data_IF_984803043621
#
_entry.id   IF_984803043621
#
_cell.length_a   1.000
_cell.length_b   1.000
_cell.length_c   1.000
_cell.angle_alpha   90.00
_cell.angle_beta   90.00
_cell.angle_gamma   90.00
#
_symmetry.space_group_name_H-M   'P 1'
#
loop_
_entity.id
_entity.type
_entity.pdbx_description
1 polymer ?
#
# COMPACT_ATOMS: atom_id res chain seq x y z
N UNK A 1 25.00 -14.07 -25.04
CA UNK A 1 24.61 -15.65 -24.78
C UNK A 1 25.98 -16.36 -24.81
N UNK A 2 26.10 -17.01 -23.83
CA UNK A 2 27.17 -18.17 -23.68
C UNK A 2 26.82 -19.47 -23.07
N UNK A 3 27.47 -20.03 -23.93
CA UNK A 3 27.12 -21.57 -23.36
C UNK A 3 27.80 -22.18 -22.45
N UNK A 4 27.43 -23.28 -21.29
CA UNK A 4 28.11 -23.81 -19.95
C UNK A 4 29.87 -24.12 -20.24
N UNK A 5 30.19 -24.05 -21.88
CA UNK A 5 31.07 -24.98 -22.52
C UNK A 5 32.16 -24.01 -22.23
N UNK A 6 31.69 -22.23 -23.25
CA UNK A 6 32.25 -21.16 -23.14
C UNK A 6 32.50 -20.53 -22.06
N UNK A 7 31.68 -20.59 -20.87
CA UNK A 7 31.97 -19.98 -19.22
C UNK A 7 33.10 -20.38 -18.86
N UNK A 8 32.84 -22.22 -18.83
CA UNK A 8 33.91 -23.20 -18.40
C UNK A 8 35.21 -22.70 -18.88
N UNK A 9 35.67 -22.66 -20.31
CA UNK A 9 36.87 -21.88 -20.52
C UNK A 9 37.05 -20.95 -20.48
N UNK A 10 36.55 -19.72 -20.44
CA UNK A 10 36.93 -18.78 -19.54
C UNK A 10 37.59 -18.36 -18.23
N UNK A 11 36.85 -19.34 -17.25
CA UNK A 11 37.35 -19.24 -15.98
C UNK A 11 38.13 -20.45 -15.68
N UNK A 12 38.30 -21.18 -17.05
CA UNK A 12 39.55 -22.67 -16.41
C UNK A 12 39.56 -23.33 -15.66
N UNK A 13 37.77 -23.40 -15.70
CA UNK A 13 37.26 -25.20 -15.33
C UNK A 13 36.71 -25.67 -15.75
N UNK A 14 36.42 -27.17 -15.91
CA UNK A 14 35.75 -28.32 -16.73
C UNK A 14 34.01 -27.94 -16.66
N UNK A 15 33.80 -27.90 -17.96
CA UNK A 15 32.40 -28.08 -18.42
C UNK A 15 31.29 -28.23 -16.62
N UNK A 16 31.58 -29.77 -16.69
CA UNK A 16 30.90 -30.40 -15.08
C UNK A 16 30.81 -29.46 -14.00
N UNK A 17 31.84 -29.17 -13.67
CA UNK A 17 32.02 -28.58 -12.81
C UNK A 17 30.99 -26.85 -12.70
N UNK A 18 31.25 -26.37 -14.03
CA UNK A 18 29.77 -25.37 -14.43
C UNK A 18 28.74 -25.82 -14.17
N UNK A 19 28.47 -27.11 -15.32
CA UNK A 19 27.11 -27.36 -15.22
C UNK A 19 26.21 -27.86 -13.73
N UNK A 20 26.74 -28.70 -13.00
CA UNK A 20 26.85 -28.76 -11.71
C UNK A 20 26.37 -27.77 -10.08
N UNK A 21 27.27 -26.72 -10.04
CA UNK A 21 26.93 -25.57 -9.76
C UNK A 21 25.87 -24.82 -10.45
N UNK A 22 25.50 -24.68 -11.44
CA UNK A 22 24.33 -24.37 -12.37
C UNK A 22 23.47 -25.05 -12.19
N UNK A 23 23.31 -26.11 -12.22
CA UNK A 23 22.03 -27.13 -11.57
C UNK A 23 21.95 -27.36 -10.13
N UNK A 24 22.80 -26.82 -9.08
CA UNK A 24 22.51 -26.96 -7.71
C UNK A 24 22.19 -25.62 -7.21
N UNK A 25 23.38 -24.87 -6.36
CA UNK A 25 23.38 -23.42 -5.77
C UNK A 25 23.00 -22.25 -6.79
N UNK A 26 23.04 -22.60 -7.89
CA UNK A 26 22.84 -21.29 -8.87
C UNK A 26 21.50 -21.30 -9.72
N UNK A 27 20.69 -22.28 -9.61
CA UNK A 27 19.68 -22.76 -10.37
C UNK A 27 18.83 -21.94 -10.65
N UNK A 28 18.04 -21.89 -9.04
CA UNK A 28 17.09 -21.02 -9.22
C UNK A 28 17.32 -19.40 -9.42
N UNK A 29 18.43 -18.26 -9.22
CA UNK A 29 19.25 -17.33 -9.81
C UNK A 29 19.37 -17.61 -11.42
N UNK A 30 20.00 -18.87 -11.59
CA UNK A 30 20.50 -18.08 -13.05
C UNK A 30 19.47 -18.95 -14.05
N UNK A 31 18.11 -20.05 -13.48
CA UNK A 31 16.83 -20.39 -14.28
C UNK A 31 16.15 -19.20 -15.25
N UNK A 32 16.09 -17.79 -14.78
CA UNK A 32 15.11 -16.66 -15.49
C UNK A 32 15.66 -16.21 -16.60
N UNK A 33 17.74 -16.82 -16.51
CA UNK A 33 18.57 -16.00 -17.59
C UNK A 33 19.19 -17.34 -18.45
N UNK A 34 18.40 -18.56 -18.90
CA UNK A 34 18.81 -19.48 -19.33
C UNK A 34 17.92 -19.65 -20.45
N UNK A 35 18.38 -19.92 -21.40
CA UNK A 35 17.46 -20.54 -22.50
C UNK A 35 17.73 -21.76 -23.31
N UNK A 36 17.21 -22.72 -23.56
CA UNK A 36 17.48 -24.20 -24.18
C UNK A 36 17.23 -23.63 -25.39
N UNK A 37 17.92 -24.08 -26.37
CA UNK A 37 17.94 -24.27 -27.71
C UNK A 37 18.35 -25.58 -28.83
N UNK A 38 17.07 -26.07 -28.81
CA UNK A 38 17.97 -27.37 -29.65
C UNK A 38 18.20 -28.94 -28.63
N UNK A 39 18.55 -28.59 -27.28
CA UNK A 39 19.36 -29.05 -26.43
C UNK A 39 20.17 -28.29 -25.84
N UNK A 40 20.62 -27.32 -26.39
CA UNK A 40 21.92 -26.60 -25.54
C UNK A 40 21.18 -25.40 -24.85
N UNK A 41 21.95 -25.81 -23.33
CA UNK A 41 21.75 -24.45 -22.13
C UNK A 41 22.61 -23.32 -23.11
N UNK A 42 21.78 -22.07 -22.73
CA UNK A 42 22.47 -20.73 -23.23
C UNK A 42 22.06 -19.90 -21.87
N UNK A 43 23.09 -19.17 -21.57
CA UNK A 43 22.62 -18.39 -20.33
C UNK A 43 23.03 -16.85 -20.89
N UNK A 44 22.59 -15.82 -20.55
CA UNK A 44 22.58 -14.28 -20.55
C UNK A 44 23.63 -14.12 -19.82
N UNK A 45 23.99 -12.69 -19.90
CA UNK A 45 25.10 -12.60 -19.54
C UNK A 45 25.04 -11.85 -18.22
N UNK A 46 23.80 -12.06 -17.68
CA UNK A 46 23.57 -12.00 -16.06
C UNK A 46 23.97 -13.16 -15.27
N UNK A 47 23.35 -14.43 -16.10
CA UNK A 47 23.69 -15.60 -15.60
C UNK A 47 24.97 -15.90 -15.44
N UNK A 48 25.83 -15.66 -16.36
CA UNK A 48 27.61 -15.79 -17.04
C UNK A 48 28.17 -15.09 -15.48
N UNK A 49 27.26 -13.48 -15.32
CA UNK A 49 27.85 -13.39 -14.06
C UNK A 49 28.16 -13.82 -12.72
N UNK A 50 26.98 -14.24 -12.50
CA UNK A 50 26.75 -15.13 -11.24
C UNK A 50 27.58 -16.03 -11.44
N UNK A 51 27.76 -17.10 -12.36
CA UNK A 51 28.13 -17.84 -12.52
C UNK A 51 29.96 -17.78 -12.04
N UNK A 52 30.49 -16.80 -12.74
CA UNK A 52 31.85 -16.62 -12.59
C UNK A 52 31.85 -15.91 -10.73
N UNK A 53 30.99 -15.28 -10.75
CA UNK A 53 30.91 -14.68 -9.02
C UNK A 53 31.05 -16.03 -8.15
N UNK A 54 30.16 -17.16 -7.98
CA UNK A 54 30.71 -17.91 -7.78
C UNK A 54 32.04 -18.84 -7.44
N UNK A 55 32.48 -19.28 -8.23
CA UNK A 55 33.72 -19.61 -8.76
C UNK A 55 34.94 -18.62 -8.26
N UNK A 56 34.69 -17.37 -8.44
CA UNK A 56 35.69 -16.62 -7.46
C UNK A 56 35.32 -16.66 -6.66
N UNK A 57 34.46 -16.85 -5.73
CA UNK A 57 34.33 -16.73 -4.51
C UNK A 57 34.66 -17.74 -3.49
N UNK A 58 34.54 -18.67 -4.03
CA UNK A 58 34.48 -20.24 -3.68
C UNK A 58 36.38 -20.42 -3.63
N UNK A 59 36.70 -19.81 -4.33
CA UNK A 59 38.71 -20.00 -4.17
C UNK A 59 38.49 -20.94 -5.65
N UNK A 60 39.51 -20.44 -6.76
CA UNK A 60 39.73 -20.98 -8.16
C UNK A 60 40.35 -22.32 -7.68
N UNK A 61 39.41 -23.76 -7.64
CA UNK A 61 40.35 -24.90 -7.95
C UNK A 61 40.97 -24.95 -9.29
N UNK A 62 42.22 -24.38 -9.36
CA UNK A 62 42.92 -24.49 -10.09
C UNK A 62 42.96 -25.77 -10.54
N UNK A 63 42.53 -26.45 -11.95
CA UNK A 63 42.32 -27.77 -12.48
C UNK A 63 42.97 -27.79 -13.41
N UNK A 64 44.69 -28.08 -12.52
CA UNK A 64 45.94 -28.84 -13.29
C UNK A 64 46.04 -30.25 -12.61
N UNK A 65 45.36 -30.95 -13.38
CA UNK A 65 45.92 -32.33 -12.74
C UNK A 65 47.65 -32.52 -12.78
N UNK A 66 47.95 -32.48 -11.45
CA UNK A 66 49.19 -33.45 -10.78
C UNK A 66 49.13 -33.34 -9.58
N UNK A 67 49.02 -34.66 -9.94
CA UNK A 67 48.66 -35.85 -8.30
C UNK A 67 49.65 -35.48 -7.09
N UNK A 68 49.38 -34.93 -6.10
CA UNK A 68 49.96 -34.47 -4.62
C UNK A 68 48.81 -34.78 -4.02
N UNK A 69 48.69 -35.92 -3.00
CA UNK A 69 48.28 -36.22 -1.45
C UNK A 69 48.70 -35.11 -0.93
N UNK A 70 48.00 -34.34 -0.30
CA UNK A 70 48.09 -33.02 0.93
C UNK A 70 46.87 -33.18 1.43
N UNK A 71 46.28 -33.67 2.74
CA UNK A 71 45.54 -33.69 3.49
C UNK A 71 45.71 -31.86 4.06
N UNK A 72 44.95 -30.83 4.13
CA UNK A 72 45.05 -30.04 4.54
C UNK A 72 44.05 -29.03 4.76
N UNK A 73 42.73 -29.50 5.42
CA UNK A 73 41.54 -28.64 5.51
C UNK A 73 41.88 -27.88 6.50
N UNK A 74 42.21 -26.23 6.27
CA UNK A 74 42.21 -25.68 7.23
C UNK A 74 41.65 -23.77 6.76
N UNK A 75 40.60 -23.43 6.73
CA UNK A 75 39.93 -22.19 7.00
C UNK A 75 38.62 -21.72 6.77
N UNK A 76 37.64 -22.57 6.73
CA UNK A 76 36.06 -22.35 6.10
C UNK A 76 35.14 -21.11 7.47
N UNK A 77 35.69 -20.03 7.04
CA UNK A 77 34.64 -19.35 7.90
C UNK A 77 35.06 -18.03 7.32
N UNK A 78 34.21 -17.06 6.72
CA UNK A 78 33.87 -16.25 6.67
C UNK A 78 31.87 -15.84 6.18
N UNK A 79 31.59 -17.19 5.94
CA UNK A 79 30.45 -16.85 4.96
C UNK A 79 28.99 -17.27 6.02
N UNK A 80 29.30 -17.65 6.79
CA UNK A 80 27.94 -17.60 8.33
C UNK A 80 28.18 -16.80 8.70
N UNK A 81 28.93 -15.82 8.83
CA UNK A 81 28.93 -14.49 9.61
C UNK A 81 28.34 -13.19 9.02
N UNK A 82 29.03 -13.58 7.86
CA UNK A 82 28.26 -12.63 6.77
C UNK A 82 26.11 -12.63 6.11
N UNK A 83 26.10 -14.16 6.02
CA UNK A 83 24.24 -14.99 6.34
C UNK A 83 23.85 -14.36 7.46
N UNK A 84 24.66 -14.77 8.20
CA UNK A 84 23.97 -14.07 9.82
C UNK A 84 23.55 -12.78 9.92
N UNK A 85 24.20 -11.79 9.42
CA UNK A 85 24.26 -10.35 9.49
C UNK A 85 22.79 -9.95 8.36
N UNK A 86 22.97 -10.98 7.05
CA UNK A 86 21.61 -10.34 6.39
C UNK A 86 20.30 -10.93 6.67
N UNK A 87 20.71 -12.07 7.66
CA UNK A 87 19.24 -12.34 8.57
C UNK A 87 19.00 -12.05 9.57
N UNK A 88 19.51 -10.97 10.15
CA UNK A 88 19.62 -9.90 11.30
C UNK A 88 18.72 -9.05 10.98
N UNK A 89 19.51 -8.26 9.76
CA UNK A 89 18.81 -7.13 8.76
C UNK A 89 17.28 -7.35 8.41
N UNK A 90 17.26 -8.55 7.39
CA UNK A 90 15.81 -9.13 7.28
C UNK A 90 15.11 -9.35 8.18
N UNK A 91 15.49 -9.80 9.23
CA UNK A 91 14.30 -9.86 10.57
C UNK A 91 14.10 -8.39 11.06
N UNK A 92 14.89 -7.47 11.28
CA UNK A 92 14.73 -5.74 12.00
C UNK A 92 13.77 -5.57 10.82
N UNK A 93 14.10 -5.66 9.33
CA UNK A 93 13.41 -5.17 8.35
C UNK A 93 11.56 -5.81 8.81
N UNK A 94 11.43 -7.01 9.03
CA UNK A 94 10.21 -7.38 9.14
C UNK A 94 9.55 -7.05 10.28
N UNK A 95 10.35 -6.82 11.29
CA UNK A 95 9.76 -6.42 12.46
C UNK A 95 9.49 -4.70 12.82
N UNK A 96 10.28 -4.24 11.95
CA UNK A 96 9.87 -2.67 11.40
C UNK A 96 8.24 -2.60 10.65
N UNK A 97 8.45 -3.55 9.69
CA UNK A 97 7.24 -3.85 8.79
C UNK A 97 6.14 -3.96 9.28
N UNK A 98 5.97 -5.20 9.83
CA UNK A 98 5.23 -5.31 10.79
C UNK A 98 4.55 -4.41 12.18
N UNK A 99 5.58 -3.41 12.48
CA UNK A 99 5.27 -2.81 13.80
C UNK A 99 4.57 -1.03 13.23
N UNK A 100 4.78 -1.40 11.44
CA UNK A 100 3.84 0.06 10.80
C UNK A 100 2.91 -0.69 10.87
N UNK A 101 2.88 -1.92 9.79
CA UNK A 101 1.51 -2.63 9.46
C UNK A 101 0.40 -2.47 11.00
N UNK A 102 0.54 -2.90 12.27
CA UNK A 102 -0.07 -2.81 13.17
C UNK A 102 -0.37 -1.39 13.59
N UNK A 103 0.15 -0.24 13.67
CA UNK A 103 -0.02 1.10 13.69
C UNK A 103 -1.02 2.06 12.99
N UNK A 104 -0.71 1.17 11.37
CA UNK A 104 -1.59 1.71 10.66
C UNK A 104 -2.88 1.07 10.28
N UNK A 105 -3.17 -0.27 11.09
CA UNK A 105 -4.40 -1.15 11.37
C UNK A 105 -5.29 -0.34 11.80
N UNK A 106 -4.72 0.19 13.34
CA UNK A 106 -5.34 0.84 14.16
C UNK A 106 -5.77 1.97 13.79
N UNK A 107 -4.57 3.08 13.26
CA UNK A 107 -5.25 4.27 12.42
C UNK A 107 -6.66 3.89 11.45
N UNK A 108 -6.69 2.90 10.57
CA UNK A 108 -8.03 2.59 9.70
C UNK A 108 -9.06 1.96 10.85
N UNK A 109 -9.19 1.14 12.18
CA UNK A 109 -10.34 1.28 12.78
C UNK A 109 -10.44 2.37 13.64
N UNK A 110 -9.52 3.26 13.88
CA UNK A 110 -10.09 4.80 14.75
C UNK A 110 -10.53 5.68 13.66
N UNK A 111 -10.27 5.23 12.28
CA UNK A 111 -10.54 6.53 11.07
C UNK A 111 -12.32 5.95 11.13
N UNK A 112 -12.64 4.53 10.94
CA UNK A 112 -13.42 4.10 10.79
C UNK A 112 -14.55 4.92 11.91
N UNK A 113 -14.37 4.20 13.38
CA UNK A 113 -15.32 4.42 14.15
C UNK A 113 -15.63 5.98 14.25
N UNK A 114 -14.84 6.90 14.12
CA UNK A 114 -14.98 8.56 13.85
C UNK A 114 -16.16 8.41 12.82
N UNK A 115 -15.96 7.75 11.51
CA UNK A 115 -16.70 8.13 10.33
C UNK A 115 -18.32 7.48 10.64
N UNK A 116 -18.05 6.50 11.69
CA UNK A 116 -19.36 5.73 11.98
C UNK A 116 -20.07 7.15 12.88
N UNK A 117 -19.49 7.49 13.75
CA UNK A 117 -19.87 8.37 14.42
C UNK A 117 -20.57 9.60 14.04
N UNK A 118 -19.71 9.85 13.17
CA UNK A 118 -19.74 11.25 12.35
C UNK A 118 -21.31 11.25 11.22
N UNK A 119 -21.19 9.97 11.08
CA UNK A 119 -22.35 9.53 10.15
C UNK A 119 -23.93 9.16 10.59
N UNK A 120 -23.73 8.86 11.78
CA UNK A 120 -24.90 9.09 12.62
C UNK A 120 -25.57 10.27 13.52
N UNK A 121 -24.38 11.15 13.79
CA UNK A 121 -24.30 12.13 13.78
C UNK A 121 -25.30 12.85 12.46
N UNK A 122 -24.91 12.76 11.92
CA UNK A 122 -25.45 13.33 10.46
C UNK A 122 -27.25 13.30 10.01
N UNK A 123 -27.00 11.71 10.52
CA UNK A 123 -28.66 11.57 10.45
C UNK A 123 -29.38 12.28 11.17
N UNK A 124 -29.11 12.03 12.46
CA UNK A 124 -29.50 13.15 13.39
C UNK A 124 -29.82 14.68 13.32
N UNK A 125 -29.32 14.76 13.18
CA UNK A 125 -29.51 16.27 12.49
C UNK A 125 -29.97 16.58 11.46
N UNK A 126 -29.98 15.70 10.41
CA UNK A 126 -31.25 15.37 9.48
C UNK A 126 -32.59 15.42 9.89
N UNK A 127 -32.75 14.51 10.68
CA UNK A 127 -33.86 13.91 11.16
C UNK A 127 -34.25 15.22 11.62
N UNK A 128 -33.70 16.25 12.95
CA UNK A 128 -33.60 16.80 13.47
C UNK A 128 -34.26 18.31 12.52
N UNK A 129 -33.59 18.74 11.56
CA UNK A 129 -33.58 19.61 10.88
C UNK A 129 -35.19 19.37 9.95
N UNK A 130 -35.23 17.88 9.87
CA UNK A 130 -36.57 17.69 9.34
C UNK A 130 -37.83 17.94 9.98
N UNK A 131 -37.64 17.76 10.86
CA UNK A 131 -38.63 17.90 12.55
C UNK A 131 -39.11 19.32 12.41
N UNK A 132 -37.83 19.91 12.45
CA UNK A 132 -37.89 21.47 13.06
C UNK A 132 -39.11 21.77 11.08
N UNK A 133 -38.74 21.73 10.23
CA UNK A 133 -39.31 21.91 9.08
C UNK A 133 -40.68 21.99 8.84
N UNK A 134 -40.96 20.15 9.32
CA UNK A 134 -42.41 19.53 9.29
C UNK A 134 -43.16 20.99 10.74
N UNK A 135 -43.10 21.15 11.85
CA UNK A 135 -43.26 21.65 13.09
C UNK A 135 -43.45 23.23 12.35
N UNK A 136 -42.93 23.53 12.07
CA UNK A 136 -42.69 25.21 11.51
C UNK A 136 -44.04 25.15 10.19
N UNK A 137 -43.77 24.37 9.24
CA UNK A 137 -45.09 24.03 8.15
C UNK A 137 -46.09 24.23 8.88
N UNK A 138 -46.25 23.00 10.19
CA UNK A 138 -47.57 22.71 10.76
C UNK A 138 -48.09 23.74 11.90
N UNK A 139 -46.88 24.67 12.08
CA UNK A 139 -47.11 25.79 12.70
C UNK A 139 -47.85 27.07 11.81
N UNK A 140 -47.66 27.14 10.51
CA UNK A 140 -47.95 28.25 9.53
C UNK A 140 -49.23 27.61 9.29
N UNK A 141 -49.61 26.62 9.07
CA UNK A 141 -51.12 25.62 8.93
C UNK A 141 -51.58 26.03 9.85
N UNK A 142 -51.85 26.09 11.30
CA UNK A 142 -52.12 26.30 12.31
C UNK A 142 -52.77 27.66 12.17
N UNK A 143 -51.71 28.68 11.76
CA UNK A 143 -52.16 30.35 11.91
C UNK A 143 -53.06 30.65 10.72
N UNK A 144 -52.79 29.97 9.84
CA UNK A 144 -53.68 29.90 8.52
C UNK A 144 -55.29 29.40 9.13
N UNK A 145 -55.59 28.34 9.72
CA UNK A 145 -56.86 27.98 10.44
C UNK A 145 -57.50 28.91 11.56
N UNK A 146 -56.67 28.96 12.23
CA UNK A 146 -56.91 29.44 13.61
C UNK A 146 -57.18 31.31 12.81
N UNK A 147 -56.74 31.86 11.88
CA UNK A 147 -57.03 32.94 11.60
C UNK A 147 -58.25 33.06 10.14
N UNK A 148 -59.32 32.08 10.23
CA UNK A 148 -60.27 31.45 9.58
C UNK A 148 -61.27 31.64 9.89
N UNK A 149 -61.43 31.88 11.31
CA UNK A 149 -62.86 32.21 12.16
C UNK A 149 -63.36 33.82 12.45
N UNK A 150 -63.02 34.27 11.67
CA UNK A 150 -63.83 35.77 12.03
C UNK A 150 -64.02 36.48 10.46
N UNK A 151 -64.66 36.50 9.63
CA UNK A 151 -65.16 36.95 8.43
C UNK A 151 -65.74 38.43 8.73
N UNK A 152 -65.88 38.92 9.68
CA UNK A 152 -66.28 40.70 10.10
C UNK A 152 -65.12 41.73 10.42
N UNK A 153 -64.10 41.21 11.05
CA UNK A 153 -63.05 41.96 11.31
C UNK A 153 -62.35 42.70 10.24
N UNK A 154 -62.66 42.63 9.26
CA UNK A 154 -61.36 42.67 7.78
C UNK A 154 -61.74 44.40 7.37
N UNK A 155 -62.91 45.01 8.02
CA UNK A 155 -63.84 46.13 7.62
C UNK A 155 -62.88 47.28 8.38
N UNK A 156 -62.41 46.92 9.73
CA UNK A 156 -62.35 48.09 10.64
C UNK A 156 -60.94 49.32 11.04
N UNK A 157 -60.10 47.48 10.82
CA UNK A 157 -58.36 48.20 11.14
C UNK A 157 -57.93 48.49 10.15
N UNK A 158 -58.17 48.54 8.63
CA UNK A 158 -58.03 49.64 7.94
C UNK A 158 -57.68 50.70 7.92
N UNK A 159 -59.31 50.98 7.86
CA UNK A 159 -59.69 52.57 7.97
C UNK A 159 -59.17 53.53 9.39
N UNK A 160 -59.01 52.89 10.54
CA UNK A 160 -58.64 53.95 11.65
C UNK A 160 -57.06 53.91 11.02
N UNK A 161 -55.98 52.99 10.67
CA UNK A 161 -54.42 53.01 9.86
C UNK A 161 -54.62 54.31 8.99
N UNK A 162 -54.81 54.23 8.15
CA UNK A 162 -55.59 55.55 7.17
C UNK A 162 -55.77 56.87 7.26
N UNK A 163 -56.70 56.96 8.85
CA UNK A 163 -57.50 57.63 9.43
C UNK A 163 -56.21 59.15 10.17
N UNK A 164 -55.17 58.23 11.00
CA UNK A 164 -54.29 58.52 11.19
C UNK A 164 -52.74 58.81 10.62
N UNK A 165 -52.70 58.09 9.62
CA UNK A 165 -51.36 59.02 8.71
C UNK A 165 -52.02 60.25 7.64
N UNK A 166 -53.52 60.65 7.68
CA UNK A 166 -53.97 61.64 7.18
C UNK A 166 -54.00 62.90 7.92
N UNK A 167 -53.90 62.82 9.00
CA UNK A 167 -53.76 63.76 10.19
C UNK A 167 -52.50 64.64 10.55
N UNK A 168 -51.51 63.43 10.50
CA UNK A 168 -50.13 63.94 10.55
C UNK A 168 -49.15 64.78 9.23
N UNK A 169 -49.87 64.58 8.06
CA UNK A 169 -48.78 64.66 7.00
C UNK A 169 -50.03 66.03 6.21
N UNK A 170 -51.66 66.11 6.64
CA UNK A 170 -52.63 67.24 5.79
C UNK A 170 -52.27 68.78 6.72
N UNK A 171 -51.57 68.93 7.40
CA UNK A 171 -51.96 70.24 7.71
C UNK A 171 -50.87 71.49 6.93
N UNK A 172 -51.21 72.25 5.93
CA UNK A 172 -51.01 73.53 5.93
C UNK A 172 -51.74 74.39 6.83
#
# INVERSE_FOLDING_TARGET
MKTIRQIADEIGVSKQAVYKRYKGKLYTVCAPYAHTEQGVLYLSEQAETLIKQDFLRDGCPNGSHTDTHTERSIGAVPEQSQEAGVVAILQATIDTLQGQLSVKDKQIEELNARLAEVSSALVVAQQTAQAAQALHAGTIRQQLTDGEDDPNQQGQTVEQKKSWFSKVFGGR
#
